data_IF_838046784015
#
_entry.id   IF_838046784015
#
_cell.length_a   1.000
_cell.length_b   1.000
_cell.length_c   1.000
_cell.angle_alpha   90.00
_cell.angle_beta   90.00
_cell.angle_gamma   90.00
#
_symmetry.space_group_name_H-M   'P 1'
#
loop_
_entity.id
_entity.type
_entity.pdbx_description
1 polymer ?
#
# COMPACT_ATOMS: atom_id res chain seq x y z
N UNK A 1 -0.51 -9.63 -15.21
CA UNK A 1 -0.38 -8.33 -16.40
C UNK A 1 0.25 -8.78 -17.59
N UNK A 2 1.45 -8.88 -18.02
CA UNK A 2 1.83 -9.25 -19.31
C UNK A 2 1.36 -10.69 -19.45
N UNK A 3 1.16 -12.03 -18.83
CA UNK A 3 0.38 -13.04 -18.58
C UNK A 3 -1.15 -13.40 -19.05
N UNK A 4 -1.95 -11.95 -18.59
CA UNK A 4 -2.92 -12.00 -19.19
C UNK A 4 -3.51 -11.52 -19.95
N UNK A 5 -2.89 -10.75 -20.92
CA UNK A 5 -3.22 -9.31 -21.71
C UNK A 5 -2.64 -9.59 -23.00
N UNK A 6 -2.91 -9.02 -24.39
CA UNK A 6 -2.54 -8.76 -25.49
C UNK A 6 -1.42 -7.11 -25.42
N UNK A 7 -1.99 -6.55 -24.23
CA UNK A 7 -0.96 -5.63 -24.70
C UNK A 7 -0.60 -4.74 -23.11
N UNK A 8 0.14 -4.05 -22.49
CA UNK A 8 0.93 -4.05 -20.96
C UNK A 8 1.03 -2.18 -21.51
N UNK A 9 0.49 -1.58 -20.45
CA UNK A 9 0.89 -0.11 -20.20
C UNK A 9 1.06 -0.29 -18.61
N UNK A 10 2.70 0.67 -18.37
CA UNK A 10 2.68 1.16 -16.83
C UNK A 10 2.73 2.23 -17.09
N UNK A 11 2.31 2.92 -16.18
CA UNK A 11 2.37 4.53 -15.45
C UNK A 11 3.67 4.73 -14.84
N UNK A 12 4.54 5.39 -15.07
CA UNK A 12 5.41 6.21 -14.30
C UNK A 12 5.18 7.84 -13.77
N UNK A 13 4.39 7.89 -12.69
CA UNK A 13 3.99 9.36 -12.12
C UNK A 13 4.21 9.57 -10.89
N UNK A 14 4.93 10.18 -10.44
CA UNK A 14 5.56 10.72 -8.63
C UNK A 14 4.19 11.95 -8.37
N UNK A 15 3.15 11.31 -8.02
CA UNK A 15 1.87 12.11 -8.29
C UNK A 15 2.05 12.97 -7.15
N UNK A 16 2.22 14.43 -7.07
CA UNK A 16 2.36 15.34 -5.89
C UNK A 16 1.39 15.34 -5.05
N UNK A 17 -0.39 15.24 -5.05
CA UNK A 17 -0.80 15.52 -4.50
C UNK A 17 -1.50 14.16 -3.65
N UNK A 18 -0.80 13.74 -3.83
CA UNK A 18 -0.91 12.31 -2.27
C UNK A 18 0.38 12.84 -1.19
N UNK A 19 1.15 13.62 -1.64
CA UNK A 19 2.38 13.45 -0.42
C UNK A 19 1.95 14.81 0.53
N UNK A 20 2.21 14.78 1.65
CA UNK A 20 2.07 16.22 2.53
C UNK A 20 3.22 16.52 2.14
N UNK A 21 2.86 17.85 2.81
CA UNK A 21 4.35 19.35 2.78
C UNK A 21 5.21 18.88 3.49
N UNK A 22 5.36 17.60 4.15
CA UNK A 22 6.58 17.62 5.04
C UNK A 22 6.81 15.58 4.64
N UNK A 23 6.21 15.54 3.64
CA UNK A 23 7.08 14.26 2.85
C UNK A 23 7.71 14.45 2.04
N UNK A 24 8.14 13.15 1.39
CA UNK A 24 9.19 13.03 0.95
C UNK A 24 9.28 13.31 -0.66
N UNK A 25 8.26 14.32 -1.03
CA UNK A 25 8.04 14.25 -2.67
C UNK A 25 9.09 14.54 -3.51
N UNK A 26 10.21 15.75 -2.99
CA UNK A 26 11.14 16.33 -3.31
C UNK A 26 12.74 15.09 -3.35
N UNK A 27 12.49 14.45 -2.54
CA UNK A 27 13.56 13.28 -2.05
C UNK A 27 13.11 11.98 -2.57
N UNK A 28 11.83 11.81 -3.25
CA UNK A 28 11.51 10.66 -4.05
C UNK A 28 12.51 10.01 -4.85
N UNK A 29 12.89 8.64 -4.95
CA UNK A 29 13.59 8.19 -6.23
C UNK A 29 13.30 8.26 -7.19
N UNK A 30 14.38 9.22 -8.77
CA UNK A 30 13.60 8.63 -9.93
C UNK A 30 14.90 8.54 -10.62
N UNK A 31 14.72 7.23 -11.33
CA UNK A 31 15.63 6.51 -12.18
C UNK A 31 14.90 6.28 -13.46
N UNK A 32 14.73 7.13 -14.22
CA UNK A 32 13.78 6.76 -15.46
C UNK A 32 14.43 6.05 -16.34
N UNK A 33 15.57 6.05 -16.98
CA UNK A 33 16.39 4.99 -17.44
C UNK A 33 16.30 3.64 -16.97
N UNK A 34 16.37 3.82 -15.62
CA UNK A 34 16.57 2.32 -15.28
C UNK A 34 15.21 1.36 -14.85
N UNK A 35 14.48 2.04 -14.75
CA UNK A 35 12.94 1.91 -14.89
C UNK A 35 12.27 1.67 -15.79
N UNK A 36 12.92 2.27 -17.38
CA UNK A 36 12.50 1.95 -18.54
C UNK A 36 13.30 0.87 -19.04
N UNK A 37 14.50 0.36 -18.74
CA UNK A 37 15.08 -1.17 -19.32
C UNK A 37 14.49 -2.18 -18.35
N UNK A 38 14.26 -1.87 -17.37
CA UNK A 38 13.19 -2.96 -16.54
C UNK A 38 11.89 -3.48 -17.14
N UNK A 39 11.53 -2.25 -17.31
CA UNK A 39 9.86 -2.70 -18.06
C UNK A 39 10.57 -3.11 -19.72
N UNK A 40 11.07 -2.61 -20.14
CA UNK A 40 10.87 -3.32 -21.71
C UNK A 40 11.65 -4.64 -21.71
N UNK A 41 12.81 -4.84 -20.32
CA UNK A 41 12.45 -6.51 -20.36
C UNK A 41 11.50 -7.29 -19.53
N UNK A 42 10.81 -6.61 -19.27
CA UNK A 42 9.59 -7.48 -18.20
C UNK A 42 8.39 -7.63 -19.87
N UNK A 43 8.71 -6.91 -20.80
CA UNK A 43 7.62 -7.08 -22.18
C UNK A 43 6.81 -5.79 -22.12
N UNK A 44 6.72 -5.16 -21.68
CA UNK A 44 5.90 -3.57 -21.44
C UNK A 44 5.50 -3.03 -22.42
N UNK A 45 4.46 -2.87 -23.55
CA UNK A 45 4.27 -2.44 -24.85
C UNK A 45 4.54 -0.28 -24.67
N UNK A 46 3.97 -0.50 -23.46
CA UNK A 46 3.73 1.42 -23.76
C UNK A 46 4.26 2.00 -22.55
N UNK A 47 4.98 3.06 -21.84
CA UNK A 47 5.28 3.43 -20.60
C UNK A 47 4.41 5.09 -20.67
N UNK A 48 3.60 5.53 -20.31
CA UNK A 48 2.90 6.47 -19.40
C UNK A 48 3.41 7.35 -18.30
N UNK A 49 4.52 8.22 -19.02
CA UNK A 49 5.33 9.13 -18.13
C UNK A 49 5.13 10.64 -18.42
N UNK A 50 4.07 10.74 -17.96
CA UNK A 50 3.82 12.44 -18.23
C UNK A 50 4.34 13.31 -17.05
N UNK A 51 4.20 14.67 -17.27
CA UNK A 51 4.97 15.65 -16.62
C UNK A 51 3.42 16.27 -15.63
N UNK A 52 3.60 16.36 -14.27
CA UNK A 52 2.58 17.29 -13.41
C UNK A 52 1.64 17.86 -14.03
N UNK A 53 1.87 18.94 -15.04
CA UNK A 53 1.22 19.72 -15.51
C UNK A 53 0.09 19.39 -16.70
N UNK A 54 0.48 18.32 -17.24
CA UNK A 54 -0.02 17.59 -18.16
C UNK A 54 -1.24 16.70 -17.34
N UNK A 55 -0.93 16.44 -16.13
CA UNK A 55 -1.95 15.40 -15.06
C UNK A 55 -2.61 16.60 -14.56
N UNK A 56 -1.85 17.40 -14.30
CA UNK A 56 -2.97 19.13 -13.29
C UNK A 56 -2.72 20.01 -13.95
N UNK A 57 -3.42 20.43 -14.99
CA UNK A 57 -3.13 21.91 -15.59
C UNK A 57 -3.52 22.64 -14.45
N UNK A 58 -3.29 24.11 -14.94
CA UNK A 58 -3.54 25.05 -14.49
C UNK A 58 -5.08 25.52 -14.06
N UNK A 59 -5.26 25.80 -12.67
CA UNK A 59 -6.60 25.32 -12.30
C UNK A 59 -7.56 24.23 -11.96
N UNK A 60 -6.92 23.56 -11.82
CA UNK A 60 -7.38 22.23 -11.80
C UNK A 60 -7.81 21.73 -10.21
N UNK A 61 -8.91 21.94 -10.08
CA UNK A 61 -9.75 21.78 -8.91
C UNK A 61 -10.53 20.73 -8.55
N UNK A 62 -10.64 19.87 -9.49
CA UNK A 62 -11.56 18.53 -9.37
C UNK A 62 -10.66 17.58 -8.19
N UNK A 63 -11.17 16.68 -7.19
CA UNK A 63 -10.72 15.74 -6.63
C UNK A 63 -11.96 14.48 -6.14
N UNK A 64 -11.29 13.82 -5.79
CA UNK A 64 -12.19 12.23 -5.62
C UNK A 64 -11.68 11.89 -4.02
N UNK A 65 -12.55 12.01 -3.62
CA UNK A 65 -12.77 11.43 -2.34
C UNK A 65 -13.78 10.12 -1.89
N UNK A 66 -13.40 8.52 -1.25
CA UNK A 66 -13.80 7.39 -1.27
C UNK A 66 -13.99 7.39 -0.06
N UNK A 67 -14.21 7.84 0.73
CA UNK A 67 -15.09 8.03 2.11
C UNK A 67 -13.86 7.52 2.89
N UNK A 68 -15.18 6.77 3.92
CA UNK A 68 -14.42 6.15 5.51
C UNK A 68 -13.90 5.58 5.63
N UNK A 69 -13.32 4.16 3.97
CA UNK A 69 -12.16 3.06 3.53
C UNK A 69 -11.29 3.94 3.32
N UNK A 70 -11.17 5.37 2.96
CA UNK A 70 -10.07 6.54 3.17
C UNK A 70 -9.84 7.02 4.25
N UNK A 71 -10.60 6.82 5.05
CA UNK A 71 -10.08 8.17 6.50
C UNK A 71 -9.66 7.12 7.28
N UNK A 72 -9.52 5.74 7.33
CA UNK A 72 -8.85 4.69 8.36
C UNK A 72 -7.60 4.50 7.90
N UNK A 73 -6.90 3.98 9.43
CA UNK A 73 -5.66 3.52 9.48
C UNK A 73 -4.51 4.71 8.41
N UNK A 74 -4.11 4.40 7.31
CA UNK A 74 -3.17 5.09 6.76
C UNK A 74 -3.85 6.61 6.67
N UNK A 75 -4.79 6.14 6.52
CA UNK A 75 -5.51 7.99 6.00
C UNK A 75 -6.21 8.99 7.15
N UNK A 76 -5.91 8.23 8.32
CA UNK A 76 -5.81 8.80 9.68
C UNK A 76 -4.32 8.87 9.75
N UNK A 77 -3.37 8.68 9.60
CA UNK A 77 -1.75 8.83 10.02
C UNK A 77 -1.25 10.07 8.63
N UNK A 78 -2.46 10.00 7.49
CA UNK A 78 -1.79 10.70 6.63
C UNK A 78 -3.11 11.33 6.09
N UNK A 79 -3.12 12.11 6.40
CA UNK A 79 -4.38 13.62 5.97
C UNK A 79 -4.34 13.70 4.47
N UNK A 80 -5.61 13.66 3.76
CA UNK A 80 -5.18 13.93 1.98
C UNK A 80 -4.91 13.02 1.37
N UNK A 81 -3.88 11.88 1.98
CA UNK A 81 -3.25 11.08 1.13
C UNK A 81 -3.79 9.94 0.05
N UNK A 82 -5.27 9.67 0.40
CA UNK A 82 -5.94 8.39 -0.33
C UNK A 82 -6.76 9.75 -1.65
N UNK A 83 -7.04 11.10 -0.99
CA UNK A 83 -7.69 11.63 -1.91
C UNK A 83 -6.81 12.36 -3.08
N UNK A 84 -5.45 12.08 -2.73
CA UNK A 84 -4.61 12.78 -3.77
C UNK A 84 -4.53 11.10 -4.19
N UNK A 85 -4.22 9.98 -4.25
CA UNK A 85 -4.41 8.34 -4.86
C UNK A 85 -5.69 8.50 -5.50
N UNK A 86 -6.67 8.45 -5.00
CA UNK A 86 -8.43 8.57 -5.84
C UNK A 86 -8.45 9.37 -6.74
N UNK A 87 -7.79 10.30 -6.69
CA UNK A 87 -7.95 11.44 -8.02
C UNK A 87 -6.60 11.00 -8.95
N UNK A 88 -5.37 10.38 -8.80
CA UNK A 88 -4.44 10.38 -9.92
C UNK A 88 -5.43 9.00 -10.43
N UNK A 89 -5.95 8.23 -9.63
CA UNK A 89 -5.89 7.07 -10.36
C UNK A 89 -7.21 6.98 -10.98
N UNK A 90 -8.41 7.90 -10.99
CA UNK A 90 -9.11 8.12 -11.60
C UNK A 90 -9.00 8.48 -12.65
N UNK A 91 -7.92 9.69 -13.18
CA UNK A 91 -7.82 10.27 -13.81
C UNK A 91 -6.97 8.83 -15.20
N UNK A 92 -5.99 8.10 -14.46
CA UNK A 92 -5.19 6.96 -15.09
C UNK A 92 -6.17 6.26 -16.08
N UNK A 93 -7.40 5.65 -14.94
CA UNK A 93 -8.27 4.72 -15.42
C UNK A 93 -8.93 5.75 -16.77
N UNK A 94 -9.29 6.97 -16.41
CA UNK A 94 -10.23 7.81 -17.86
C UNK A 94 -9.20 7.55 -18.86
N UNK A 95 -7.93 7.96 -18.71
CA UNK A 95 -7.14 8.05 -20.05
C UNK A 95 -6.59 7.02 -20.58
N UNK A 96 -6.33 5.54 -19.93
CA UNK A 96 -5.91 4.21 -20.85
C UNK A 96 -6.84 3.73 -20.94
N UNK A 97 -7.69 3.64 -20.04
CA UNK A 97 -8.78 2.84 -20.25
C UNK A 97 -8.95 0.78 -19.81
N UNK A 98 -8.21 0.42 -19.14
CA UNK A 98 -7.40 -0.57 -19.22
C UNK A 98 -8.76 -1.76 -18.92
N UNK A 99 -8.92 -2.69 -19.43
CA UNK A 99 -9.51 -4.35 -19.10
C UNK A 99 -9.08 -4.40 -17.75
N UNK A 100 -7.88 -4.29 -17.65
CA UNK A 100 -7.27 -4.72 -16.50
C UNK A 100 -6.36 -3.97 -15.55
N UNK A 101 -6.45 -3.29 -14.23
CA UNK A 101 -5.32 -2.99 -13.80
C UNK A 101 -4.52 -3.16 -12.23
N UNK A 102 -2.99 -3.76 -12.06
CA UNK A 102 -3.17 -4.21 -11.14
C UNK A 102 -2.36 -3.59 -10.09
N UNK A 103 -2.23 -3.84 -8.38
CA UNK A 103 -2.03 -3.34 -7.80
C UNK A 103 -1.14 -4.15 -6.66
N UNK A 104 -0.72 -3.64 -6.13
CA UNK A 104 0.16 -4.48 -4.71
C UNK A 104 -0.90 -4.77 -3.93
N UNK A 105 -0.94 -6.17 -3.27
CA UNK A 105 -1.41 -6.24 -1.62
C UNK A 105 -1.11 -5.54 -0.66
N UNK A 106 0.85 -5.61 -0.90
CA UNK A 106 1.10 -4.35 0.63
C UNK A 106 0.70 -3.54 0.73
N UNK A 107 0.12 -2.64 -0.36
CA UNK A 107 -0.97 -1.06 0.14
C UNK A 107 -1.95 -2.03 0.25
N UNK A 108 -2.55 -2.80 1.09
CA UNK A 108 -3.83 -3.16 1.21
C UNK A 108 -5.37 -2.30 1.27
N UNK A 109 -5.51 -1.30 2.59
CA UNK A 109 -5.93 0.19 2.39
C UNK A 109 -5.85 0.61 0.49
N UNK A 110 -4.88 0.68 0.03
CA UNK A 110 -5.01 1.61 -1.60
C UNK A 110 -5.76 0.53 -2.38
N UNK A 111 -5.67 -0.95 -2.19
CA UNK A 111 -6.38 -1.61 -3.07
C UNK A 111 -7.77 -1.38 -2.75
N UNK A 112 -8.32 -1.82 -1.66
CA UNK A 112 -9.87 -1.76 -1.21
C UNK A 112 -10.39 0.11 -1.71
N UNK A 113 -9.43 1.02 -1.30
CA UNK A 113 -9.86 2.78 -2.12
C UNK A 113 -9.96 2.54 -3.25
N UNK A 114 -9.14 1.80 -4.11
CA UNK A 114 -9.32 1.81 -5.45
C UNK A 114 -10.60 0.47 -6.36
N UNK A 115 -10.74 -0.16 -5.63
CA UNK A 115 -11.41 -1.43 -5.75
C UNK A 115 -13.01 -0.63 -5.65
N UNK A 116 -13.26 0.35 -4.00
CA UNK A 116 -14.66 0.95 -4.07
C UNK A 116 -14.37 2.40 -4.84
N UNK A 117 -13.34 3.16 -5.30
CA UNK A 117 -13.82 4.25 -6.35
C UNK A 117 -14.26 3.41 -8.21
N UNK A 118 -13.31 2.31 -8.52
CA UNK A 118 -13.98 1.86 -9.76
C UNK A 118 -15.75 1.15 -9.67
N UNK A 119 -15.54 0.47 -8.81
CA UNK A 119 -17.38 0.03 -8.42
C UNK A 119 -18.47 1.85 -8.57
N UNK A 120 -17.67 2.24 -7.63
CA UNK A 120 -18.88 3.48 -7.25
C UNK A 120 -19.04 4.51 -8.61
N UNK A 121 -18.01 4.44 -9.01
CA UNK A 121 -17.61 5.71 -10.60
C UNK A 121 -18.11 4.41 -11.65
N UNK A 122 -18.57 3.18 -11.68
CA UNK A 122 -18.62 2.29 -12.83
C UNK A 122 -17.23 2.58 -14.06
N UNK A 123 -15.94 2.66 -13.17
CA UNK A 123 -14.80 2.76 -14.19
C UNK A 123 -14.99 1.88 -15.12
N UNK A 124 -15.17 0.69 -14.56
CA UNK A 124 -15.18 -0.58 -15.80
C UNK A 124 -13.87 -1.38 -15.94
N UNK A 125 -12.89 -1.38 -15.12
CA UNK A 125 -11.78 -1.56 -15.03
C UNK A 125 -11.72 -3.06 -13.98
N UNK A 126 -11.37 -4.27 -14.69
CA UNK A 126 -11.32 -5.28 -13.19
C UNK A 126 -9.74 -4.95 -12.05
N UNK A 127 -9.91 -4.82 -11.37
CA UNK A 127 -8.95 -4.48 -9.83
C UNK A 127 -8.33 -5.98 -9.84
N UNK A 128 -7.14 -6.47 -9.94
CA UNK A 128 -6.29 -7.00 -9.71
C UNK A 128 -5.20 -7.05 -8.55
N UNK A 129 -5.38 -7.68 -7.51
CA UNK A 129 -4.65 -7.63 -6.21
C UNK A 129 -3.40 -8.50 -6.55
N UNK A 130 -1.95 -7.98 -6.29
CA UNK A 130 -0.86 -9.15 -6.58
C UNK A 130 -0.42 -9.38 -5.12
N UNK A 131 -0.39 -10.57 -4.87
CA UNK A 131 0.18 -11.14 -3.88
C UNK A 131 1.87 -10.00 -3.12
N UNK A 132 2.04 -9.48 -1.75
CA UNK A 132 3.32 -9.14 -1.25
C UNK A 132 4.28 -9.79 -1.88
N UNK A 133 4.97 -9.08 -2.57
CA UNK A 133 6.92 -9.67 -2.55
C UNK A 133 7.37 -9.56 -1.90
N UNK A 134 8.11 -10.57 -1.39
CA UNK A 134 8.99 -10.65 0.04
C UNK A 134 10.67 -11.03 -0.17
N UNK A 135 11.30 -9.88 0.61
CA UNK A 135 12.83 -10.60 -0.08
C UNK A 135 12.97 -11.99 0.94
N UNK A 136 14.00 -12.21 0.44
CA UNK A 136 14.58 -14.10 1.11
C UNK A 136 14.24 -14.26 2.40
N UNK A 137 14.33 -13.11 3.48
CA UNK A 137 14.48 -13.23 5.02
C UNK A 137 13.01 -12.81 5.10
N UNK A 138 12.35 -12.33 4.44
CA UNK A 138 10.44 -12.21 4.62
C UNK A 138 10.07 -10.65 4.71
N UNK A 139 10.82 -9.68 4.59
CA UNK A 139 10.66 -7.99 4.50
C UNK A 139 10.23 -8.09 3.22
N UNK A 140 8.66 -7.41 3.14
CA UNK A 140 8.04 -6.54 2.09
C UNK A 140 8.87 -5.86 1.52
N UNK A 141 9.04 -5.92 0.13
CA UNK A 141 9.89 -5.17 -0.91
C UNK A 141 9.26 -4.13 -0.78
N UNK A 142 9.97 -2.80 -0.07
CA UNK A 142 9.55 -1.45 -0.77
C UNK A 142 10.88 -0.40 -1.02
N UNK A 143 10.74 0.40 -2.12
CA UNK A 143 11.67 1.76 -2.37
C UNK A 143 12.11 1.95 -0.92
N UNK A 144 11.15 2.45 -0.33
CA UNK A 144 12.15 2.95 1.27
C UNK A 144 12.58 2.04 2.31
N UNK A 145 12.85 0.84 1.75
CA UNK A 145 14.05 -0.18 2.42
C UNK A 145 15.49 0.17 2.23
N UNK A 146 15.74 0.89 1.46
CA UNK A 146 16.98 1.78 0.93
C UNK A 146 17.25 2.71 2.18
N UNK A 147 16.70 3.50 2.74
CA UNK A 147 16.85 4.08 3.42
C UNK A 147 16.98 3.62 5.30
N UNK A 148 16.76 2.41 5.08
CA UNK A 148 17.40 1.47 6.25
C UNK A 148 18.86 2.13 6.58
N UNK A 149 19.03 2.29 7.75
CA UNK A 149 20.98 2.07 8.02
C UNK A 149 21.28 0.60 8.69
N UNK A 150 22.38 0.48 8.61
CA UNK A 150 23.10 -0.91 9.23
C UNK A 150 22.47 -0.88 10.52
N UNK A 151 21.72 -2.25 10.70
CA UNK A 151 21.43 -2.71 11.99
C UNK A 151 19.82 -2.62 12.29
N UNK A 152 19.24 -1.48 11.31
CA UNK A 152 18.03 -1.39 11.18
C UNK A 152 17.25 -2.20 10.46
N UNK A 153 17.70 -3.23 9.61
CA UNK A 153 16.92 -4.15 9.04
C UNK A 153 16.37 -5.64 10.15
N UNK A 154 17.27 -5.50 11.04
CA UNK A 154 16.84 -6.66 11.70
C UNK A 154 15.22 -6.46 12.56
N UNK A 155 15.40 -5.01 12.93
CA UNK A 155 14.42 -4.35 13.51
C UNK A 155 12.88 -4.35 12.40
N UNK A 156 13.33 -4.55 11.23
CA UNK A 156 12.22 -4.24 10.09
C UNK A 156 11.82 -5.88 10.05
N UNK A 157 12.35 -6.57 9.86
CA UNK A 157 11.78 -7.99 10.00
C UNK A 157 11.02 -7.97 11.12
N UNK A 158 10.79 -7.94 12.21
CA UNK A 158 9.66 -8.03 13.53
C UNK A 158 8.14 -7.59 11.93
N UNK A 159 8.16 -6.70 11.76
CA UNK A 159 6.53 -6.53 11.04
C UNK A 159 6.30 -7.80 10.29
N UNK A 160 7.31 -8.42 9.18
CA UNK A 160 7.05 -9.98 8.75
C UNK A 160 6.64 -10.94 10.39
N UNK A 161 7.65 -10.91 10.99
CA UNK A 161 7.42 -11.71 12.46
C UNK A 161 6.42 -12.03 13.23
N UNK A 162 5.38 -10.37 13.16
CA UNK A 162 4.44 -9.96 14.13
C UNK A 162 3.26 -10.42 12.98
N UNK A 163 3.31 -10.15 11.95
CA UNK A 163 2.39 -11.22 11.67
C UNK A 163 2.34 -12.72 10.84
N UNK A 164 3.59 -13.25 11.27
CA UNK A 164 3.55 -14.56 11.11
C UNK A 164 3.07 -14.80 12.58
N UNK A 165 2.99 -14.43 13.58
CA UNK A 165 2.62 -14.51 15.33
C UNK A 165 1.38 -14.02 15.13
N UNK A 166 0.66 -13.35 13.73
CA UNK A 166 -0.79 -13.28 14.16
C UNK A 166 -1.28 -14.38 13.65
N UNK A 167 -0.92 -14.98 12.36
CA UNK A 167 -1.61 -16.27 12.05
C UNK A 167 -1.38 -17.30 13.01
N UNK A 168 -0.26 -17.59 13.20
CA UNK A 168 0.07 -18.89 14.81
C UNK A 168 -0.83 -18.22 15.51
N UNK A 169 -1.56 -17.66 15.92
CA UNK A 169 -2.20 -17.20 17.14
C UNK A 169 -3.60 -17.12 16.68
N UNK A 170 -3.95 -16.96 15.66
CA UNK A 170 -5.55 -16.97 15.27
C UNK A 170 -5.74 -18.58 14.96
N UNK A 171 -4.35 -19.55 13.97
CA UNK A 171 -4.60 -20.54 13.77
C UNK A 171 -4.41 -21.71 15.34
N UNK A 172 -4.50 -21.06 16.19
CA UNK A 172 -4.28 -21.61 17.46
C UNK A 172 -5.37 -21.23 18.29
N UNK A 173 -6.74 -20.56 17.12
CA UNK A 173 -8.32 -20.51 17.95
C UNK A 173 -8.09 -19.60 19.15
N UNK A 174 -7.07 -18.11 18.96
CA UNK A 174 -7.18 -17.02 19.82
C UNK A 174 -7.76 -16.44 19.16
N UNK A 175 -9.07 -15.74 19.28
CA UNK A 175 -10.02 -14.82 17.95
C UNK A 175 -9.95 -13.32 18.54
N UNK A 176 -9.25 -13.09 20.03
CA UNK A 176 -9.61 -12.21 20.54
C UNK A 176 -8.33 -10.95 20.00
N UNK A 177 -8.81 -10.02 18.97
CA UNK A 177 -7.93 -9.14 18.34
C UNK A 177 -6.94 -8.24 18.93
N UNK A 178 -7.52 -7.63 20.31
CA UNK A 178 -6.65 -7.17 21.44
C UNK A 178 -5.47 -7.27 21.89
N UNK A 179 -5.96 -9.20 21.89
CA UNK A 179 -4.72 -9.85 22.09
C UNK A 179 -3.43 -10.21 21.69
N UNK A 180 -3.86 -10.26 20.43
CA UNK A 180 -3.28 -10.67 19.05
C UNK A 180 -2.41 -9.55 19.12
N UNK A 181 -3.15 -8.09 18.79
CA UNK A 181 -2.57 -6.71 18.12
C UNK A 181 -1.87 -6.61 19.81
N UNK A 182 -1.65 -6.70 20.93
CA UNK A 182 -0.94 -7.00 22.12
C UNK A 182 0.31 -7.58 21.84
N UNK A 183 0.50 -8.92 21.56
CA UNK A 183 1.31 -9.85 21.25
C UNK A 183 2.04 -9.30 20.26
N UNK A 184 1.86 -8.56 19.10
CA UNK A 184 2.49 -7.85 18.07
C UNK A 184 3.43 -6.88 18.07
N UNK A 185 2.55 -6.13 19.31
CA UNK A 185 3.15 -4.93 19.91
C UNK A 185 4.50 -5.12 20.34
N UNK A 186 4.16 -6.27 21.29
CA UNK A 186 5.72 -6.40 22.44
C UNK A 186 6.54 -7.27 21.29
N UNK A 187 6.43 -7.91 20.84
CA UNK A 187 7.41 -8.23 19.46
C UNK A 187 8.15 -7.18 18.67
N UNK A 188 7.48 -6.31 18.30
CA UNK A 188 8.01 -4.60 17.43
C UNK A 188 8.65 -4.32 18.57
N UNK A 189 8.60 -3.98 19.75
CA UNK A 189 8.74 -2.94 20.64
C UNK A 189 10.17 -3.49 21.29
N UNK A 190 10.20 -5.24 21.18
CA UNK A 190 11.07 -5.35 21.62
C UNK A 190 12.58 -5.35 21.10
N UNK A 191 12.76 -4.71 19.22
CA UNK A 191 13.17 -4.39 19.05
C UNK A 191 14.11 -2.92 18.88
N UNK A 192 15.80 -2.62 18.76
CA UNK A 192 15.87 -0.84 18.85
C UNK A 192 15.27 -0.56 17.95
N UNK A 193 14.81 0.94 18.06
CA UNK A 193 14.68 2.05 17.12
C UNK A 193 13.30 1.84 16.65
N UNK A 194 12.02 1.07 16.80
CA UNK A 194 10.81 0.84 16.27
C UNK A 194 9.98 1.32 17.03
N UNK A 195 9.17 2.03 16.80
CA UNK A 195 8.15 2.48 16.90
C UNK A 195 6.54 2.66 16.32
N UNK A 196 5.60 1.95 16.88
CA UNK A 196 4.32 1.17 16.59
C UNK A 196 3.63 2.23 16.02
N UNK A 197 3.02 3.03 14.78
CA UNK A 197 2.46 4.02 14.43
C UNK A 197 0.63 3.38 14.76
N UNK A 198 0.70 2.41 14.50
CA UNK A 198 -0.82 1.69 14.46
C UNK A 198 -0.91 -0.04 13.97
N UNK A 199 -1.35 -1.16 14.77
CA UNK A 199 -1.42 -1.98 14.12
C UNK A 199 -3.12 -2.50 14.56
N UNK A 200 -3.92 -2.49 13.36
CA UNK A 200 -5.17 -2.94 13.05
C UNK A 200 -5.62 -4.47 12.76
N UNK A 201 -6.56 -4.87 13.37
CA UNK A 201 -7.27 -5.90 13.28
C UNK A 201 -8.79 -5.80 13.13
N UNK A 202 -8.87 -5.38 11.42
CA UNK A 202 -9.62 -4.93 11.01
C UNK A 202 -11.02 -5.84 9.84
N UNK A 203 -12.24 -5.98 9.97
CA UNK A 203 -12.88 -6.29 8.43
C UNK A 203 -11.95 -6.43 7.34
N UNK A 204 -11.64 -7.17 6.34
CA UNK A 204 -10.98 -7.37 5.46
C UNK A 204 -11.92 -6.37 4.35
N UNK A 205 -12.80 -6.05 3.78
CA UNK A 205 -13.42 -5.20 3.05
C UNK A 205 -13.58 -4.03 3.93
N UNK A 206 -14.32 -3.60 5.10
CA UNK A 206 -14.72 -2.38 5.45
C UNK A 206 -13.83 -1.98 6.40
N UNK A 207 -12.43 -2.50 6.41
CA UNK A 207 -11.64 -1.75 7.68
C UNK A 207 -12.24 -1.41 9.15
N UNK A 208 -13.45 -1.67 9.44
CA UNK A 208 -14.07 -1.70 11.07
C UNK A 208 -12.76 -2.33 11.36
N UNK A 209 -13.07 -1.95 12.42
CA UNK A 209 -11.81 -2.96 13.46
C UNK A 209 -12.68 -3.66 14.63
N UNK A 210 -12.54 -4.96 14.68
CA UNK A 210 -13.00 -5.89 15.30
C UNK A 210 -12.59 -6.68 16.60
N UNK A 211 -13.45 -6.71 17.29
CA UNK A 211 -13.03 -7.01 18.74
C UNK A 211 -13.00 -8.82 18.42
N UNK A 212 -13.43 -9.29 17.43
CA UNK A 212 -13.55 -10.28 17.76
C UNK A 212 -12.75 -11.05 16.16
N UNK A 213 -12.06 -12.00 15.80
CA UNK A 213 -11.96 -12.68 14.38
C UNK A 213 -12.94 -13.45 14.44
N UNK A 214 -13.95 -13.23 13.61
CA UNK A 214 -15.02 -14.26 13.49
C UNK A 214 -15.62 -14.09 11.58
N UNK A 215 -14.77 -13.59 10.91
CA UNK A 215 -14.74 -13.24 9.96
C UNK A 215 -13.65 -12.95 9.33
N UNK A 216 -13.18 -12.94 7.65
CA UNK A 216 -12.21 -12.66 7.13
C UNK A 216 -11.60 -10.86 7.68
N UNK A 217 -10.39 -11.06 8.51
CA UNK A 217 -9.59 -9.73 8.75
C UNK A 217 -8.33 -9.69 8.08
N UNK A 218 -8.53 -8.30 7.65
CA UNK A 218 -6.98 -7.76 7.27
C UNK A 218 -6.51 -6.94 8.59
N UNK A 219 -5.12 -8.03 9.08
CA UNK A 219 -4.05 -7.53 9.95
C UNK A 219 -3.00 -6.34 9.20
N UNK A 220 -3.41 -5.19 9.47
CA UNK A 220 -2.21 -4.16 8.82
C UNK A 220 -1.55 -3.63 10.29
N UNK A 221 -0.04 -2.96 9.91
CA UNK A 221 0.78 -2.44 10.70
C UNK A 221 1.06 -1.19 10.08
N UNK A 222 1.79 -0.01 10.87
CA UNK A 222 3.20 0.55 10.27
C UNK A 222 3.72 1.00 11.63
N UNK A 223 5.48 1.14 11.64
CA UNK A 223 6.09 1.05 11.74
C UNK A 223 7.44 1.86 11.51
N UNK A 224 7.67 2.68 12.72
CA UNK A 224 8.47 3.73 12.23
C UNK A 224 9.85 2.87 12.97
N UNK A 225 10.83 2.80 11.92
CA UNK A 225 12.19 2.06 12.04
C UNK A 225 13.35 3.08 11.89
N UNK A 226 13.85 4.02 12.96
CA UNK A 226 14.38 5.28 13.11
C UNK A 226 13.37 6.09 12.37
N UNK A 227 13.73 6.83 11.36
CA UNK A 227 13.22 7.76 10.51
C UNK A 227 12.37 7.30 9.20
N UNK A 228 12.39 5.68 9.32
CA UNK A 228 11.90 5.50 8.12
C UNK A 228 10.86 4.42 8.61
N UNK A 229 9.61 5.06 8.00
CA UNK A 229 8.14 4.63 8.17
C UNK A 229 7.63 3.37 6.91
N UNK A 230 7.24 1.77 7.34
CA UNK A 230 7.19 1.02 7.07
C UNK A 230 5.99 0.13 7.16
N UNK A 231 5.12 -0.37 6.21
CA UNK A 231 4.03 -0.94 6.56
C UNK A 231 3.99 -2.29 5.68
N UNK A 232 2.98 -2.80 6.53
CA UNK A 232 3.13 -4.49 6.08
C UNK A 232 1.56 -5.27 6.65
N UNK A 233 0.80 -6.28 5.78
CA UNK A 233 -0.22 -6.82 6.36
C UNK A 233 -0.24 -8.11 6.10
N UNK A 234 -1.20 -8.72 6.59
CA UNK A 234 -1.62 -10.06 5.67
C UNK A 234 -3.59 -10.36 6.01
N UNK A 235 -4.21 -11.46 5.33
CA UNK A 235 -5.12 -11.51 5.66
C UNK A 235 -5.21 -13.07 6.64
N UNK A 236 -6.30 -13.31 7.06
CA UNK A 236 -6.85 -13.85 8.60
C UNK A 236 -7.90 -14.22 7.71
N UNK A 237 -8.55 -15.82 7.62
CA UNK A 237 -9.70 -16.49 7.08
C UNK A 237 -10.68 -16.49 8.13
#
# INVERSE_FOLDING_TARGET
>A
ARADNATVSASIFVNPTQFAPNEDLAAYPRDMDGDLAKLEEAGVDLVFAPAPQEVYPAGFDTRVDVGEIAAKLEGASRPDHFRGVATVVCKLLTIVRPDKVYFGQKDAQQCLVIKRLNADLNLGAEVVVIPTIRDSDGLALSSRNAYLRDGDRESALTLSRSLNLAREMHQSEILNAKKISAQMRNLIESEPRTSVDYISISDAETLDELDIIDRPALVSLAVRIGDVRLIDNTLLP
#
